data_IF_179626667132
#
_entry.id   IF_179626667132
#
_cell.length_a   1.000
_cell.length_b   1.000
_cell.length_c   1.000
_cell.angle_alpha   90.00
_cell.angle_beta   90.00
_cell.angle_gamma   90.00
#
_symmetry.space_group_name_H-M   'P 1'
#
loop_
_entity.id
_entity.type
_entity.pdbx_description
1 polymer ?
#
# COMPACT_ATOMS: atom_id res chain seq x y z
N UNK A 1 -11.60 -16.62 32.75
CA UNK A 1 -10.36 -16.72 32.24
C UNK A 1 -10.74 -17.45 30.76
N UNK A 2 -11.02 -16.80 29.80
CA UNK A 2 -10.88 -16.96 28.45
C UNK A 2 -9.87 -17.52 27.68
N UNK A 3 -9.21 -18.77 27.66
CA UNK A 3 -8.14 -18.84 26.76
C UNK A 3 -8.46 -18.46 24.93
N UNK A 4 -7.92 -17.82 24.40
CA UNK A 4 -7.58 -17.96 23.17
C UNK A 4 -7.23 -19.18 22.36
N UNK A 5 -7.56 -20.05 21.85
CA UNK A 5 -6.70 -20.82 21.75
C UNK A 5 -6.01 -20.61 20.02
N UNK A 6 -4.51 -20.97 20.76
CA UNK A 6 -3.14 -20.94 19.66
C UNK A 6 -3.67 -21.98 18.95
N UNK A 7 -4.36 -22.05 18.07
CA UNK A 7 -4.16 -22.84 16.80
C UNK A 7 -5.12 -22.13 15.70
N UNK A 8 -3.90 -21.50 14.65
CA UNK A 8 -4.45 -21.00 13.47
C UNK A 8 -3.00 -20.63 12.60
N UNK A 9 -1.76 -21.43 12.77
CA UNK A 9 -0.87 -21.35 11.76
C UNK A 9 -0.76 -22.11 10.97
N UNK A 10 -2.57 -21.32 10.07
CA UNK A 10 -3.00 -21.68 8.84
C UNK A 10 -1.65 -21.33 7.66
N UNK A 11 -0.82 -21.80 7.04
CA UNK A 11 -0.13 -21.03 5.59
C UNK A 11 -0.73 -20.11 5.15
N UNK A 12 0.13 -18.77 5.20
CA UNK A 12 0.02 -17.76 4.46
C UNK A 12 -0.91 -18.17 2.99
N UNK A 13 -0.23 -19.08 2.41
CA UNK A 13 -0.75 -19.30 1.25
C UNK A 13 -1.79 -19.94 0.93
N UNK A 14 -2.17 -20.90 1.86
CA UNK A 14 -3.53 -21.37 2.30
C UNK A 14 -4.48 -20.39 2.50
N UNK A 15 -4.50 -19.55 3.50
CA UNK A 15 -5.39 -18.11 3.99
C UNK A 15 -5.01 -16.79 2.49
N UNK A 16 -4.48 -16.70 1.88
CA UNK A 16 -4.56 -16.04 0.75
C UNK A 16 -5.66 -17.11 -0.46
N UNK A 17 -5.03 -18.07 -0.76
CA UNK A 17 -5.90 -18.79 -1.43
C UNK A 17 -7.70 -19.01 -0.58
N UNK A 18 -8.30 -18.55 0.21
CA UNK A 18 -9.27 -19.00 1.44
C UNK A 18 -10.04 -17.65 1.58
N UNK A 19 -9.39 -16.14 1.30
CA UNK A 19 -10.02 -14.95 1.67
C UNK A 19 -10.29 -14.17 0.73
N UNK A 20 -11.77 -13.25 0.94
CA UNK A 20 -11.86 -12.60 -0.20
C UNK A 20 -11.00 -11.13 -0.72
N UNK A 21 -9.68 -11.39 0.04
CA UNK A 21 -8.41 -10.63 -0.31
C UNK A 21 -7.76 -10.93 -2.24
N UNK A 22 -8.51 -11.63 -2.73
CA UNK A 22 -8.09 -11.84 -3.92
C UNK A 22 -7.82 -10.97 -4.65
N UNK A 23 -9.00 -9.91 -5.15
CA UNK A 23 -8.83 -8.73 -5.61
C UNK A 23 -7.47 -7.66 -5.32
N UNK A 24 -7.32 -7.15 -3.92
CA UNK A 24 -6.37 -6.45 -3.79
C UNK A 24 -5.13 -7.40 -3.89
N UNK A 25 -4.81 -8.59 -4.18
CA UNK A 25 -3.21 -8.97 -4.28
C UNK A 25 -3.21 -9.17 -5.80
N UNK A 26 -4.30 -9.35 -6.70
CA UNK A 26 -4.22 -9.36 -7.99
C UNK A 26 -3.89 -8.02 -8.40
N UNK A 27 -4.88 -7.17 -8.35
CA UNK A 27 -4.34 -5.73 -8.59
C UNK A 27 -3.14 -5.03 -8.54
N UNK A 28 -2.48 -5.62 -7.07
CA UNK A 28 -0.81 -5.30 -6.92
C UNK A 28 0.06 -6.58 -7.63
N UNK A 29 -0.46 -7.67 -7.82
CA UNK A 29 0.78 -8.10 -9.24
C UNK A 29 -0.02 -7.62 -10.36
N UNK A 30 -1.13 -7.20 -10.86
CA UNK A 30 -1.28 -6.47 -12.05
C UNK A 30 -0.44 -5.12 -12.62
N UNK A 31 -0.47 -4.18 -10.98
CA UNK A 31 0.14 -2.93 -11.72
C UNK A 31 1.54 -3.48 -11.10
N UNK A 32 2.19 -4.72 -11.07
CA UNK A 32 3.64 -4.61 -10.95
C UNK A 32 4.42 -5.12 -12.80
N UNK A 33 3.13 -6.17 -12.97
CA UNK A 33 2.98 -6.54 -14.39
C UNK A 33 3.16 -5.50 -15.16
N UNK A 34 2.45 -4.67 -14.90
CA UNK A 34 1.48 -3.42 -16.27
C UNK A 34 3.11 -2.51 -15.81
N UNK A 35 3.74 -2.31 -14.99
CA UNK A 35 5.13 -1.80 -14.98
C UNK A 35 6.03 -2.33 -16.24
N UNK A 36 6.23 -3.32 -15.85
CA UNK A 36 7.38 -4.37 -16.22
C UNK A 36 7.02 -3.93 -18.02
N UNK A 37 5.68 -4.18 -18.36
CA UNK A 37 5.29 -4.29 -19.57
C UNK A 37 5.68 -3.14 -20.10
N UNK A 38 4.90 -2.04 -19.93
CA UNK A 38 5.23 -0.97 -19.52
C UNK A 38 6.84 0.00 -19.74
N UNK A 39 7.71 -0.57 -19.15
CA UNK A 39 9.43 -0.19 -19.21
C UNK A 39 9.46 -0.57 -20.08
N UNK A 40 10.00 -2.21 -20.57
CA UNK A 40 9.91 -2.46 -21.45
C UNK A 40 9.91 -2.58 -22.77
N UNK A 41 8.52 -1.43 -23.43
CA UNK A 41 8.01 -1.19 -24.62
C UNK A 41 9.02 -0.87 -25.19
N UNK A 42 9.42 -1.58 -26.34
CA UNK A 42 10.58 -1.21 -27.21
C UNK A 42 10.11 0.14 -27.88
N UNK A 43 9.09 0.45 -28.46
CA UNK A 43 8.60 1.06 -29.52
C UNK A 43 7.85 1.93 -29.20
N UNK A 44 7.52 2.84 -29.19
CA UNK A 44 6.39 4.14 -29.87
C UNK A 44 5.81 4.04 -31.32
N UNK A 45 4.73 3.39 -31.16
CA UNK A 45 4.40 2.88 -32.61
C UNK A 45 2.81 3.68 -32.81
N UNK A 46 3.02 5.15 -33.22
CA UNK A 46 1.87 6.17 -33.41
C UNK A 46 0.68 5.17 -35.11
N UNK A 47 1.30 4.25 -35.37
CA UNK A 47 0.80 3.52 -36.38
C UNK A 47 -0.01 2.00 -35.96
N UNK A 48 -0.21 2.10 -34.70
CA UNK A 48 -0.45 0.60 -34.34
C UNK A 48 -2.61 0.86 -34.09
N UNK A 49 -3.10 0.48 -34.66
CA UNK A 49 -4.17 0.51 -34.73
C UNK A 49 -4.69 0.28 -33.65
N UNK A 50 -4.53 -1.31 -33.18
CA UNK A 50 -4.89 -2.12 -31.90
C UNK A 50 -4.59 -0.86 -30.65
N UNK A 51 -3.58 -0.31 -30.56
CA UNK A 51 -3.03 0.51 -29.32
C UNK A 51 -3.60 2.10 -29.28
N UNK A 52 -4.05 2.42 -30.77
CA UNK A 52 -4.92 3.45 -30.80
C UNK A 52 -6.22 3.49 -31.06
N UNK A 53 -6.73 2.21 -30.53
CA UNK A 53 -8.40 1.54 -30.68
C UNK A 53 -8.58 1.14 -29.13
N UNK A 54 -7.75 0.67 -28.14
CA UNK A 54 -7.56 0.64 -27.35
C UNK A 54 -7.29 1.58 -26.12
N UNK A 55 -6.89 2.62 -26.51
CA UNK A 55 -6.15 3.81 -26.05
C UNK A 55 -7.32 4.75 -25.86
N UNK A 56 -8.24 5.01 -27.01
CA UNK A 56 -9.38 5.62 -27.22
C UNK A 56 -10.87 4.92 -26.86
N UNK A 57 -11.61 4.49 -27.76
CA UNK A 57 -12.69 3.75 -27.86
C UNK A 57 -12.83 2.34 -26.85
N UNK A 58 -11.62 1.56 -26.68
CA UNK A 58 -11.39 0.56 -25.75
C UNK A 58 -12.03 1.10 -24.68
N UNK A 59 -10.44 2.13 -24.03
CA UNK A 59 -10.70 2.54 -22.51
C UNK A 59 -12.19 3.26 -22.42
N UNK A 60 -12.89 3.82 -22.87
CA UNK A 60 -14.46 4.50 -22.53
C UNK A 60 -15.38 3.73 -22.48
N UNK A 61 -15.34 2.36 -23.39
CA UNK A 61 -16.43 1.33 -23.18
C UNK A 61 -16.00 0.21 -21.87
N UNK A 62 -14.70 0.35 -21.43
CA UNK A 62 -14.14 -0.52 -20.40
C UNK A 62 -14.69 0.26 -19.25
N UNK A 63 -14.80 1.41 -19.10
CA UNK A 63 -15.31 2.58 -18.55
C UNK A 63 -16.10 2.72 -18.33
N UNK A 64 -17.37 3.14 -19.14
CA UNK A 64 -19.19 3.05 -19.32
C UNK A 64 -19.70 1.65 -19.05
N UNK A 65 -19.19 0.50 -20.02
CA UNK A 65 -19.63 -0.78 -19.49
C UNK A 65 -19.75 -1.76 -18.21
N UNK A 66 -18.02 -1.05 -17.51
CA UNK A 66 -18.00 -1.36 -16.29
C UNK A 66 -18.78 -0.51 -15.14
N UNK A 67 -18.79 1.05 -15.28
CA UNK A 67 -19.47 1.15 -14.57
C UNK A 67 -20.92 1.06 -14.51
N UNK A 68 -21.59 0.44 -15.62
CA UNK A 68 -23.07 0.30 -15.94
C UNK A 68 -23.22 -1.30 -15.44
N UNK A 69 -22.04 -2.01 -15.22
CA UNK A 69 -22.57 -3.15 -14.52
C UNK A 69 -22.56 -3.25 -13.45
N UNK A 70 -21.66 -2.58 -12.31
CA UNK A 70 -21.53 -2.15 -10.93
C UNK A 70 -22.74 -1.50 -10.40
N UNK A 71 -23.09 -0.52 -11.01
CA UNK A 71 -24.84 -0.02 -10.77
C UNK A 71 -25.48 -0.87 -10.70
N UNK A 72 -26.18 -1.24 -12.29
CA UNK A 72 -26.90 -2.77 -12.87
C UNK A 72 -27.31 -3.70 -11.29
N UNK A 73 -25.98 -4.52 -10.91
CA UNK A 73 -25.62 -5.00 -10.15
C UNK A 73 -25.82 -4.64 -8.21
N UNK A 74 -25.46 -3.49 -8.78
CA UNK A 74 -25.39 -2.52 -7.07
C UNK A 74 -26.96 -2.13 -6.13
N UNK A 75 -27.69 -2.47 -7.11
CA UNK A 75 -29.74 -2.01 -6.70
C UNK A 75 -30.03 -3.52 -6.40
N UNK A 76 -29.53 -4.57 -5.88
CA UNK A 76 -29.55 -5.81 -5.36
C UNK A 76 -29.89 -5.49 -4.09
N UNK A 77 -30.51 -5.47 -3.20
CA UNK A 77 -30.64 -5.14 -1.40
C UNK A 77 -29.79 -6.36 -0.66
N UNK A 78 -29.75 -6.02 -0.12
CA UNK A 78 -28.48 -7.14 1.26
C UNK A 78 -27.15 -7.01 0.54
N UNK A 79 -26.04 -6.81 -0.19
CA UNK A 79 -24.53 -7.12 -0.04
C UNK A 79 -24.29 -6.10 0.35
N UNK A 80 -22.75 -5.78 0.29
CA UNK A 80 -22.29 -5.01 1.11
C UNK A 80 -21.62 -3.72 0.29
N UNK A 81 -22.29 -3.82 -0.76
CA UNK A 81 -21.23 -2.79 -2.39
C UNK A 81 -22.89 -2.17 -2.58
N UNK A 82 -22.84 -0.90 -2.04
CA UNK A 82 -23.77 -0.16 -2.06
C UNK A 82 -23.35 1.05 -3.51
N UNK A 83 -23.99 1.16 -4.37
CA UNK A 83 -23.38 1.93 -5.40
C UNK A 83 -23.67 3.02 -5.51
N UNK A 84 -23.40 3.65 -3.83
CA UNK A 84 -22.99 5.13 -3.60
C UNK A 84 -21.71 5.00 -3.48
N UNK A 85 -21.02 3.85 -2.84
CA UNK A 85 -19.43 3.54 -3.02
C UNK A 85 -18.82 3.90 -4.16
N UNK A 86 -19.41 2.68 -4.97
CA UNK A 86 -18.78 2.92 -6.50
C UNK A 86 -18.44 4.27 -6.94
N UNK A 87 -20.01 5.14 -7.45
CA UNK A 87 -19.83 6.52 -7.41
C UNK A 87 -18.85 7.45 -6.85
N UNK A 88 -18.89 7.67 -5.33
CA UNK A 88 -17.69 7.82 -4.50
C UNK A 88 -16.45 7.87 -5.28
N UNK A 89 -15.97 6.18 -4.53
CA UNK A 89 -14.45 6.23 -5.44
C UNK A 89 -14.34 6.65 -6.78
N UNK A 90 -15.14 6.39 -8.14
CA UNK A 90 -14.77 6.64 -9.34
C UNK A 90 -14.56 8.43 -9.31
N UNK A 91 -15.70 8.95 -8.56
CA UNK A 91 -15.78 10.18 -8.74
C UNK A 91 -14.42 11.19 -8.34
N UNK A 92 -14.61 10.91 -6.56
CA UNK A 92 -12.74 10.92 -5.82
C UNK A 92 -11.85 10.87 -6.59
N UNK A 93 -11.45 9.94 -6.90
CA UNK A 93 -10.11 9.65 -8.31
C UNK A 93 -10.18 10.52 -9.36
N UNK A 94 -11.31 10.71 -9.84
CA UNK A 94 -11.11 11.44 -11.09
C UNK A 94 -10.87 12.84 -10.78
N UNK A 95 -11.47 13.20 -9.62
CA UNK A 95 -11.15 14.90 -9.49
C UNK A 95 -9.83 14.94 -8.71
N UNK A 96 -9.14 14.02 -8.00
CA UNK A 96 -7.92 13.87 -7.56
C UNK A 96 -6.96 14.14 -8.66
N UNK A 97 -7.66 13.32 -9.49
CA UNK A 97 -6.42 13.22 -10.74
C UNK A 97 -6.49 14.64 -11.62
N UNK A 98 -7.18 15.05 -11.47
CA UNK A 98 -7.44 16.78 -12.37
C UNK A 98 -7.12 17.66 -11.23
N UNK A 99 -7.09 17.32 -10.15
CA UNK A 99 -6.88 18.23 -9.00
C UNK A 99 -5.11 18.50 -9.02
N UNK A 100 -4.46 17.61 -9.45
CA UNK A 100 -2.89 17.00 -9.47
C UNK A 100 -2.55 17.49 -11.19
N UNK A 101 -3.25 17.53 -11.70
CA UNK A 101 -3.31 17.92 -13.00
C UNK A 101 -2.75 19.36 -12.71
N UNK A 102 -3.91 20.43 -12.42
CA UNK A 102 -4.50 21.74 -12.71
C UNK A 102 -3.51 22.07 -11.45
N UNK A 103 -2.53 21.23 -10.75
CA UNK A 103 -1.23 22.26 -10.01
C UNK A 103 0.04 22.30 -10.75
N UNK A 104 0.48 23.76 -10.91
CA UNK A 104 1.54 23.99 -11.64
C UNK A 104 3.10 23.83 -11.62
N UNK A 105 2.82 22.73 -10.21
CA UNK A 105 4.05 22.05 -10.11
C UNK A 105 4.46 20.73 -10.40
N UNK A 106 3.45 20.05 -10.56
CA UNK A 106 3.33 18.88 -11.06
C UNK A 106 2.97 18.33 -12.73
N UNK A 107 2.58 19.62 -13.17
CA UNK A 107 2.16 19.99 -15.20
C UNK A 107 3.13 19.22 -15.73
N UNK A 108 3.56 17.75 -15.79
CA UNK A 108 4.59 17.29 -16.77
C UNK A 108 4.05 17.30 -18.43
N UNK A 109 4.78 17.64 -19.38
CA UNK A 109 4.33 17.90 -20.32
C UNK A 109 3.95 16.17 -20.84
N UNK A 110 3.36 15.67 -22.00
CA UNK A 110 2.82 14.58 -22.45
C UNK A 110 4.06 14.89 -23.63
N UNK A 111 4.83 13.21 -24.25
CA UNK A 111 5.42 13.03 -25.45
C UNK A 111 5.24 13.83 -26.42
N UNK A 112 4.03 14.10 -26.64
CA UNK A 112 3.79 15.48 -27.73
C UNK A 112 4.17 16.68 -27.42
N UNK A 113 4.48 17.06 -26.13
CA UNK A 113 4.72 18.52 -25.55
C UNK A 113 3.21 19.11 -25.32
N UNK A 114 2.48 19.13 -25.43
CA UNK A 114 0.99 19.46 -24.90
C UNK A 114 1.07 19.04 -23.49
N UNK A 115 0.35 20.19 -22.68
CA UNK A 115 0.17 20.20 -20.88
C UNK A 115 -0.30 19.00 -20.59
N UNK A 116 -0.33 19.08 -19.04
CA UNK A 116 -1.33 17.92 -18.57
C UNK A 116 -0.98 16.25 -18.37
N UNK A 117 0.25 16.41 -18.79
CA UNK A 117 0.78 14.60 -19.06
C UNK A 117 0.52 13.92 -17.87
N UNK A 118 0.79 14.45 -16.65
CA UNK A 118 0.61 13.63 -15.34
C UNK A 118 -0.41 14.15 -14.23
N UNK A 119 -0.71 12.86 -13.40
CA UNK A 119 -0.48 11.74 -14.08
C UNK A 119 -1.77 11.26 -14.75
N UNK A 120 -1.62 10.01 -15.54
CA UNK A 120 -2.06 9.27 -16.62
C UNK A 120 -3.98 8.63 -15.86
N UNK A 121 -4.56 9.94 -15.86
CA UNK A 121 -5.84 9.59 -15.91
C UNK A 121 -6.88 9.09 -15.96
N UNK A 122 -6.47 7.97 -17.54
CA UNK A 122 -7.21 6.71 -18.02
C UNK A 122 -6.74 5.73 -17.66
N UNK A 123 -5.27 5.42 -16.91
CA UNK A 123 -4.54 4.66 -16.49
C UNK A 123 -5.23 4.31 -14.87
N UNK A 124 -5.25 5.55 -14.08
CA UNK A 124 -6.00 5.98 -12.96
C UNK A 124 -7.38 5.36 -12.48
N UNK A 125 -8.07 5.88 -13.68
CA UNK A 125 -9.58 4.79 -13.26
C UNK A 125 -9.92 3.96 -13.80
N UNK A 126 -9.18 3.36 -14.52
CA UNK A 126 -9.35 2.33 -15.50
C UNK A 126 -8.71 0.60 -14.29
N UNK A 127 -7.57 0.67 -13.46
CA UNK A 127 -7.32 0.81 -12.83
C UNK A 127 -8.22 0.46 -11.11
N UNK A 128 -8.71 1.84 -11.07
CA UNK A 128 -9.92 1.75 -9.93
C UNK A 128 -11.02 1.11 -10.27
N UNK A 129 -11.48 0.96 -11.60
CA UNK A 129 -12.57 0.10 -11.72
C UNK A 129 -12.36 -1.09 -11.92
N UNK A 130 -11.20 -1.52 -12.67
CA UNK A 130 -10.74 -3.23 -12.51
C UNK A 130 -11.19 -3.68 -10.88
N UNK A 131 -10.26 -2.81 -10.01
CA UNK A 131 -10.54 -3.44 -8.91
C UNK A 131 -11.69 -3.51 -7.82
N UNK A 132 -12.86 -2.23 -8.34
CA UNK A 132 -14.24 -2.48 -8.12
C UNK A 132 -15.04 -3.68 -8.36
N UNK A 133 -14.72 -3.78 -9.84
CA UNK A 133 -15.47 -5.21 -10.62
C UNK A 133 -15.08 -6.07 -10.14
N UNK A 134 -13.62 -6.52 -10.12
CA UNK A 134 -12.63 -7.59 -9.03
C UNK A 134 -13.22 -7.85 -7.61
N UNK A 135 -13.87 -6.84 -6.70
CA UNK A 135 -14.71 -6.85 -5.42
C UNK A 135 -16.37 -7.70 -5.88
N UNK A 136 -16.73 -7.10 -6.95
CA UNK A 136 -18.05 -7.51 -7.08
C UNK A 136 -17.95 -9.23 -8.01
N UNK A 137 -17.16 -9.47 -8.85
CA UNK A 137 -17.47 -10.80 -9.41
C UNK A 137 -15.70 -11.08 -9.71
N UNK A 138 -15.44 -11.23 -8.56
CA UNK A 138 -14.00 -12.01 -8.36
C UNK A 138 -13.58 -13.09 -9.05
N UNK A 139 -14.39 -13.84 -9.52
CA UNK A 139 -14.18 -14.85 -10.78
C UNK A 139 -13.41 -14.60 -11.99
N UNK A 140 -13.86 -13.36 -11.69
CA UNK A 140 -13.89 -12.72 -13.32
C UNK A 140 -12.45 -11.57 -12.87
N UNK A 141 -12.06 -11.55 -12.01
CA UNK A 141 -10.57 -10.14 -11.49
C UNK A 141 -9.55 -9.97 -12.21
N UNK A 142 -8.89 -11.03 -12.89
CA UNK A 142 -7.92 -11.52 -13.50
C UNK A 142 -7.89 -10.74 -15.15
N UNK A 143 -9.26 -11.10 -15.83
CA UNK A 143 -9.69 -10.15 -16.63
C UNK A 143 -9.76 -8.95 -16.53
N UNK A 144 -10.34 -8.20 -15.27
CA UNK A 144 -10.63 -6.89 -15.58
C UNK A 144 -9.32 -5.98 -15.17
N UNK A 145 -8.51 -6.70 -14.31
CA UNK A 145 -7.00 -5.98 -14.56
C UNK A 145 -6.20 -6.40 -15.41
N UNK A 146 -6.43 -7.37 -17.02
CA UNK A 146 -5.43 -7.22 -17.58
C UNK A 146 -6.15 -6.49 -18.63
N UNK A 147 -7.58 -5.91 -18.38
CA UNK A 147 -7.99 -4.74 -19.88
C UNK A 147 -7.75 -3.50 -18.99
N UNK A 148 -7.55 -3.39 -17.31
CA UNK A 148 -6.20 -2.13 -17.68
C UNK A 148 -4.84 -1.89 -17.64
N UNK A 149 -4.40 -3.17 -17.70
CA UNK A 149 -3.23 -3.28 -17.96
C UNK A 149 -3.28 -3.21 -19.39
N UNK A 150 -3.87 -3.62 -20.08
CA UNK A 150 -3.92 -3.09 -21.53
C UNK A 150 -3.97 -1.96 -21.97
N UNK A 151 -4.97 -1.15 -21.12
CA UNK A 151 -5.43 0.45 -21.48
C UNK A 151 -4.10 0.61 -21.35
N UNK A 152 -3.13 0.51 -20.06
CA UNK A 152 -2.20 1.53 -19.68
C UNK A 152 -1.37 1.12 -20.36
N UNK A 153 -0.76 -0.08 -21.08
CA UNK A 153 0.06 -0.09 -22.30
C UNK A 153 0.43 0.59 -23.14
N UNK A 154 -1.58 0.66 -24.09
CA UNK A 154 -2.26 1.55 -24.77
C UNK A 154 -1.07 2.73 -24.66
N UNK A 155 -1.72 3.75 -23.50
CA UNK A 155 -1.06 5.02 -23.41
C UNK A 155 0.39 5.02 -24.01
N UNK A 156 0.96 4.27 -23.68
CA UNK A 156 2.59 4.29 -23.91
C UNK A 156 2.78 4.28 -25.13
N UNK A 157 2.69 3.39 -25.52
CA UNK A 157 2.25 2.26 -27.06
C UNK A 157 1.85 3.86 -28.43
N UNK A 158 1.27 4.58 -27.60
CA UNK A 158 0.46 5.43 -29.06
C UNK A 158 1.25 6.70 -28.66
N UNK A 159 2.17 7.26 -27.85
CA UNK A 159 2.74 8.06 -27.57
C UNK A 159 2.13 9.00 -26.47
N UNK A 160 0.85 8.89 -25.37
CA UNK A 160 -0.39 9.86 -25.26
C UNK A 160 0.76 10.20 -23.45
N UNK A 161 1.76 9.28 -22.97
CA UNK A 161 1.91 9.39 -21.61
C UNK A 161 3.49 8.99 -21.58
N UNK A 162 4.76 8.70 -21.21
CA UNK A 162 5.68 8.44 -20.84
C UNK A 162 5.53 7.45 -19.69
N UNK A 163 5.76 6.37 -19.42
CA UNK A 163 5.52 5.42 -18.84
C UNK A 163 5.78 5.76 -17.19
N UNK A 164 6.11 5.99 -16.81
CA UNK A 164 6.13 6.89 -15.65
C UNK A 164 4.79 7.39 -15.24
N UNK A 165 4.41 7.97 -15.80
CA UNK A 165 3.23 8.79 -15.71
C UNK A 165 1.87 8.21 -15.54
N UNK A 166 1.67 6.54 -16.66
CA UNK A 166 0.84 5.44 -16.34
C UNK A 166 1.50 5.39 -15.42
N UNK A 167 2.42 4.40 -14.82
CA UNK A 167 2.26 4.10 -13.62
C UNK A 167 2.15 4.45 -12.44
N UNK A 168 1.87 6.02 -12.64
CA UNK A 168 1.71 6.58 -11.19
C UNK A 168 0.31 6.75 -11.01
N UNK A 169 -0.17 7.05 -12.58
CA UNK A 169 -1.86 7.09 -12.57
C UNK A 169 -2.34 5.75 -12.32
N UNK A 170 -1.75 4.69 -12.87
CA UNK A 170 -2.32 3.24 -12.47
C UNK A 170 -2.25 2.59 -10.94
N UNK A 171 -1.47 3.17 -10.00
CA UNK A 171 -1.01 2.89 -8.51
C UNK A 171 -1.81 3.80 -7.90
N UNK A 172 -1.91 5.17 -8.02
CA UNK A 172 -2.66 6.36 -7.35
C UNK A 172 -4.25 5.46 -7.57
N UNK A 173 -4.96 5.66 -8.96
CA UNK A 173 -6.14 4.49 -9.20
C UNK A 173 -6.70 3.43 -8.36
N UNK A 174 -5.69 2.56 -8.60
CA UNK A 174 -5.82 1.02 -7.48
C UNK A 174 -5.71 1.64 -5.99
N UNK A 175 -5.07 2.47 -5.78
CA UNK A 175 -4.73 2.48 -3.92
C UNK A 175 -5.85 3.31 -3.35
N UNK A 176 -6.50 4.17 -4.26
CA UNK A 176 -7.15 5.09 -3.89
C UNK A 176 -8.53 4.68 -3.53
N UNK A 177 -8.40 3.26 -4.99
CA UNK A 177 -9.96 2.74 -4.91
C UNK A 177 -9.90 1.48 -3.79
N UNK A 178 -8.90 1.08 -3.74
CA UNK A 178 -9.05 0.33 -2.24
C UNK A 178 -8.78 0.98 -0.97
N UNK A 179 -8.37 2.33 -0.88
CA UNK A 179 -8.42 2.87 0.63
C UNK A 179 -10.50 2.97 0.51
N UNK A 180 -10.54 3.83 -0.54
CA UNK A 180 -11.96 4.23 -0.20
C UNK A 180 -12.97 2.98 -0.55
N UNK A 181 -13.42 2.18 -1.03
CA UNK A 181 -14.00 0.43 -1.08
C UNK A 181 -13.85 -0.09 0.39
N UNK A 182 -13.03 0.23 0.80
CA UNK A 182 -12.38 -0.26 2.18
C UNK A 182 -12.90 0.70 3.16
N UNK A 183 -12.65 1.83 3.70
CA UNK A 183 -13.03 3.04 4.07
C UNK A 183 -14.74 2.93 4.23
N UNK A 184 -15.19 2.69 3.13
CA UNK A 184 -16.82 2.81 3.07
C UNK A 184 -17.87 1.15 2.89
N UNK A 185 -16.92 0.22 2.94
CA UNK A 185 -17.54 -0.84 2.67
C UNK A 185 -17.54 -1.65 4.05
N UNK A 186 -18.81 -1.68 4.78
CA UNK A 186 -19.24 -2.17 5.91
C UNK A 186 -18.56 -3.92 6.49
N UNK A 187 -17.35 -4.49 6.14
CA UNK A 187 -17.33 -5.51 6.16
C UNK A 187 -15.85 -5.94 7.09
N UNK A 188 -16.03 -6.86 7.98
CA UNK A 188 -15.31 -7.21 8.89
C UNK A 188 -14.20 -8.14 8.49
N UNK A 189 -13.80 -8.26 6.97
CA UNK A 189 -12.79 -8.66 6.04
C UNK A 189 -11.66 -7.26 5.69
N UNK A 190 -12.48 -6.37 5.80
CA UNK A 190 -11.74 -5.03 6.08
C UNK A 190 -10.87 -4.59 7.57
N UNK A 191 -11.51 -5.43 8.36
CA UNK A 191 -10.89 -5.01 9.61
C UNK A 191 -9.54 -6.01 10.23
N UNK A 192 -9.53 -7.01 8.81
CA UNK A 192 -8.44 -8.23 8.64
C UNK A 192 -7.40 -7.51 7.69
N UNK A 193 -7.76 -7.48 7.35
CA UNK A 193 -7.09 -6.55 5.39
C UNK A 193 -6.48 -5.45 5.93
N UNK A 194 -6.98 -4.43 6.18
CA UNK A 194 -5.89 -2.82 6.89
C UNK A 194 -5.67 -3.96 8.17
N UNK A 195 -5.32 -4.40 8.75
CA UNK A 195 -4.20 -5.41 9.63
C UNK A 195 -3.19 -5.85 9.17
N UNK A 196 -3.04 -6.02 7.58
CA UNK A 196 -2.54 -6.65 6.84
C UNK A 196 -2.04 -5.80 5.61
N UNK A 197 -2.64 -4.42 5.67
CA UNK A 197 -2.71 -3.37 4.37
C UNK A 197 -1.08 -2.70 4.64
N UNK A 198 -0.59 -3.34 5.72
CA UNK A 198 0.67 -2.97 6.00
C UNK A 198 1.77 -3.59 5.22
N UNK A 199 1.53 -4.96 5.50
CA UNK A 199 2.41 -6.03 4.76
C UNK A 199 2.58 -5.41 3.30
N UNK A 200 1.28 -5.26 2.92
CA UNK A 200 1.25 -4.82 1.15
C UNK A 200 2.04 -3.21 0.84
N UNK A 201 2.03 -2.56 1.30
CA UNK A 201 2.77 -1.19 1.77
C UNK A 201 4.41 -1.52 1.95
N UNK A 202 4.76 -2.61 2.57
CA UNK A 202 5.95 -3.24 2.97
C UNK A 202 6.38 -4.19 1.65
N UNK A 203 5.65 -4.50 1.27
CA UNK A 203 6.16 -5.02 0.02
C UNK A 203 6.04 -4.49 -1.24
N UNK A 204 5.29 -3.06 -1.58
CA UNK A 204 5.10 -2.13 -2.50
C UNK A 204 5.90 -1.22 -2.55
N UNK A 205 6.06 -0.97 -1.64
CA UNK A 205 7.40 0.41 -1.50
C UNK A 205 8.53 -0.02 -2.00
N UNK A 206 9.16 -1.24 -1.70
CA UNK A 206 10.35 -1.78 -1.75
C UNK A 206 10.68 -1.99 -3.00
N UNK A 207 9.47 -2.55 -3.63
CA UNK A 207 9.46 -2.88 -4.99
C UNK A 207 9.21 -1.80 -5.85
N UNK A 208 8.62 -1.02 -5.68
CA UNK A 208 8.60 0.45 -6.38
C UNK A 208 10.08 1.40 -6.74
N UNK A 209 10.87 1.41 -5.31
CA UNK A 209 11.88 1.72 -4.95
C UNK A 209 12.97 1.13 -5.64
N UNK A 210 13.15 -0.17 -5.71
CA UNK A 210 14.17 -0.83 -6.53
C UNK A 210 13.88 -1.14 -8.16
N UNK A 211 12.68 -0.21 -8.69
CA UNK A 211 12.88 -0.42 -10.24
C UNK A 211 12.83 0.99 -10.77
N UNK A 212 12.71 2.19 -9.50
CA UNK A 212 12.84 3.67 -10.45
C UNK A 212 14.06 3.77 -10.05
N UNK A 213 14.80 4.00 -11.56
CA UNK A 213 15.78 4.78 -11.51
C UNK A 213 15.85 6.13 -11.83
N UNK A 214 15.20 6.61 -11.88
CA UNK A 214 14.54 8.38 -11.98
C UNK A 214 15.04 8.87 -10.98
N UNK A 215 15.74 10.17 -11.14
CA UNK A 215 15.74 10.87 -10.09
C UNK A 215 16.56 10.44 -8.34
N UNK A 216 17.33 9.75 -8.90
CA UNK A 216 18.40 8.92 -8.14
C UNK A 216 19.44 9.89 -7.50
N UNK A 217 19.11 10.03 -5.79
CA UNK A 217 19.83 11.20 -5.09
C UNK A 217 21.36 10.53 -4.85
N UNK A 218 22.29 11.05 -5.03
CA UNK A 218 23.28 10.58 -5.40
C UNK A 218 24.32 10.59 -3.60
N UNK A 219 23.80 11.23 -2.79
CA UNK A 219 24.35 11.48 -1.46
C UNK A 219 24.21 10.19 -0.93
N UNK A 220 25.56 9.38 -0.71
CA UNK A 220 25.62 8.64 0.21
C UNK A 220 25.71 8.34 1.75
N UNK A 221 26.05 9.19 2.32
CA UNK A 221 25.75 9.90 3.80
C UNK A 221 24.26 10.10 4.01
N UNK A 222 23.27 10.36 3.26
CA UNK A 222 21.83 10.22 3.28
C UNK A 222 21.32 9.01 3.18
N UNK A 223 21.58 8.43 2.06
CA UNK A 223 21.34 6.77 1.49
C UNK A 223 21.38 6.16 2.43
N UNK A 224 23.09 5.84 3.15
CA UNK A 224 23.27 4.92 3.74
C UNK A 224 23.79 5.21 5.27
N UNK A 225 23.74 6.48 5.15
CA UNK A 225 24.00 6.75 6.85
C UNK A 225 22.55 6.87 7.15
N UNK A 226 21.62 7.39 6.72
CA UNK A 226 20.51 8.22 7.26
C UNK A 226 19.35 7.40 6.94
N UNK A 227 18.92 6.37 5.67
CA UNK A 227 18.51 5.35 5.70
C UNK A 227 18.64 4.19 6.36
N UNK A 228 19.51 3.42 6.89
CA UNK A 228 20.32 2.89 7.38
C UNK A 228 19.98 2.86 8.91
N UNK A 229 20.23 4.26 9.54
CA UNK A 229 20.07 4.43 11.07
C UNK A 229 18.44 4.48 10.94
N UNK A 230 17.57 4.67 9.86
CA UNK A 230 15.99 4.54 9.98
C UNK A 230 15.67 2.68 10.09
N UNK A 231 16.33 2.16 9.40
CA UNK A 231 16.06 0.76 9.02
C UNK A 231 16.55 0.30 10.78
N UNK A 232 17.62 0.97 11.11
CA UNK A 232 17.74 -0.05 12.55
C UNK A 232 17.45 0.75 13.48
N UNK A 233 16.78 2.17 13.63
CA UNK A 233 15.74 2.38 14.49
C UNK A 233 14.80 1.56 14.69
N UNK A 234 14.39 1.27 13.57
CA UNK A 234 12.82 0.68 13.05
C UNK A 234 12.87 -0.77 13.60
N UNK A 235 14.46 -2.02 13.41
CA UNK A 235 14.29 -2.89 13.54
C UNK A 235 14.44 -2.87 15.36
N UNK A 236 15.17 -2.30 16.39
CA UNK A 236 15.44 -2.04 17.35
C UNK A 236 14.01 -1.90 18.03
N UNK A 237 13.30 -0.82 17.82
CA UNK A 237 11.71 -0.77 17.98
C UNK A 237 11.57 -1.97 18.05
N UNK A 238 10.95 -2.36 17.00
CA UNK A 238 10.41 -3.74 16.69
C UNK A 238 10.97 -4.85 17.87
N UNK A 239 12.42 -5.47 17.38
CA UNK A 239 12.69 -6.26 19.21
C UNK A 239 12.04 -6.00 20.16
N UNK A 240 12.37 -4.53 20.52
CA UNK A 240 11.71 -4.19 21.80
C UNK A 240 10.05 -4.71 22.38
N UNK A 241 9.29 -4.20 21.18
CA UNK A 241 7.74 -4.46 20.76
C UNK A 241 7.42 -6.29 21.34
N UNK A 242 8.48 -6.75 20.59
CA UNK A 242 7.87 -8.82 21.00
C UNK A 242 8.82 -8.82 21.60
N UNK A 243 9.43 -8.39 22.64
CA UNK A 243 10.30 -9.31 23.76
C UNK A 243 8.83 -8.90 24.90
N UNK A 244 8.76 -7.39 24.60
CA UNK A 244 7.71 -6.88 26.01
C UNK A 244 6.30 -8.20 25.38
N UNK A 245 5.85 -8.64 24.44
CA UNK A 245 5.08 -9.10 23.67
C UNK A 245 5.12 -10.62 24.49
N UNK A 246 6.03 -11.27 25.82
CA UNK A 246 6.29 -12.61 25.69
C UNK A 246 5.74 -13.16 27.15
N UNK A 247 4.68 -12.69 27.46
CA UNK A 247 4.10 -13.18 29.40
C UNK A 247 2.36 -13.90 28.69
N UNK A 248 2.04 -14.25 27.77
CA UNK A 248 0.99 -15.03 27.61
C UNK A 248 -0.23 -14.27 27.59
N UNK A 249 -1.32 -14.71 27.30
CA UNK A 249 -2.39 -13.88 27.58
C UNK A 249 -2.88 -12.76 28.14
N UNK A 250 -2.00 -12.38 29.02
CA UNK A 250 -2.51 -11.24 29.81
C UNK A 250 -2.16 -10.02 28.67
N UNK A 251 -2.79 -8.98 29.64
CA UNK A 251 -3.04 -7.50 28.60
C UNK A 251 -1.33 -6.76 28.48
N UNK A 252 -0.65 -6.60 27.96
CA UNK A 252 0.81 -6.05 28.14
C UNK A 252 0.94 -4.51 27.94
N UNK A 253 0.78 -3.46 28.79
CA UNK A 253 1.23 -2.33 28.67
C UNK A 253 2.27 -1.60 29.49
N UNK A 254 3.66 -2.96 29.63
CA UNK A 254 4.87 -2.48 29.68
C UNK A 254 5.90 -1.99 28.28
N UNK A 255 7.27 -1.41 28.75
CA UNK A 255 8.26 -1.51 27.92
C UNK A 255 7.66 -0.12 26.48
N UNK A 256 7.36 -0.76 25.45
CA UNK A 256 7.55 0.15 24.32
C UNK A 256 6.03 0.62 24.46
N UNK A 257 4.91 -0.42 24.45
CA UNK A 257 3.37 0.21 24.77
C UNK A 257 3.34 1.27 26.14
N UNK A 258 3.93 0.95 27.15
CA UNK A 258 3.76 2.17 28.20
C UNK A 258 4.25 3.86 27.55
N UNK A 259 5.30 3.72 26.40
CA UNK A 259 5.48 5.35 25.33
C UNK A 259 3.99 5.69 24.48
N UNK A 260 4.28 4.75 23.84
CA UNK A 260 2.90 4.95 22.68
C UNK A 260 2.01 3.52 22.47
N UNK A 261 0.64 3.61 22.51
CA UNK A 261 -0.36 2.56 21.99
C UNK A 261 0.52 1.26 21.31
N UNK A 262 0.89 1.69 20.24
CA UNK A 262 1.15 0.91 18.89
C UNK A 262 2.63 0.99 18.24
N UNK A 263 3.50 0.87 19.33
CA UNK A 263 5.04 1.01 18.59
C UNK A 263 5.36 -0.14 17.74
N UNK A 264 4.86 -0.71 17.49
CA UNK A 264 5.21 -1.94 16.35
C UNK A 264 4.86 -1.02 14.83
N UNK A 265 3.72 -0.59 14.75
CA UNK A 265 3.09 0.21 13.76
C UNK A 265 4.22 1.51 13.31
N UNK A 266 4.86 2.14 14.36
CA UNK A 266 5.55 3.38 14.02
C UNK A 266 7.13 2.75 13.97
N UNK A 267 7.44 1.58 14.30
CA UNK A 267 8.75 0.97 13.58
C UNK A 267 8.90 0.69 12.81
N UNK A 268 7.76 0.36 11.89
CA UNK A 268 7.49 -0.40 10.32
C UNK A 268 7.76 0.52 9.62
N UNK A 269 7.14 2.04 10.21
CA UNK A 269 7.10 3.20 9.41
C UNK A 269 8.54 3.61 9.34
N UNK A 270 9.43 3.86 10.13
CA UNK A 270 10.48 4.32 10.46
C UNK A 270 11.59 3.32 9.51
N UNK A 271 10.86 1.84 9.28
CA UNK A 271 11.70 0.94 8.43
C UNK A 271 11.24 1.22 6.75
N UNK A 272 9.88 1.55 6.59
CA UNK A 272 9.74 1.61 5.36
C UNK A 272 10.34 3.02 4.66
N UNK A 273 10.65 4.33 5.74
CA UNK A 273 11.38 5.55 5.46
C UNK A 273 12.40 5.03 5.03
N UNK A 274 13.23 4.19 5.74
CA UNK A 274 14.60 3.73 5.76
C UNK A 274 14.87 3.28 4.42
N UNK A 275 14.04 2.36 4.16
CA UNK A 275 14.24 1.68 2.50
C UNK A 275 14.31 2.67 1.25
N UNK A 276 12.92 3.32 1.69
CA UNK A 276 12.68 4.16 0.63
C UNK A 276 13.91 4.99 0.33
N UNK A 277 14.22 5.80 1.68
CA UNK A 277 16.04 6.68 1.00
C UNK A 277 17.23 5.39 0.63
N UNK A 278 17.17 4.66 0.93
CA UNK A 278 18.22 3.63 0.90
C UNK A 278 18.22 3.22 -0.60
N UNK A 279 17.10 3.25 -1.27
CA UNK A 279 16.92 2.74 -2.20
C UNK A 279 16.83 4.12 -3.14
N UNK A 280 17.35 4.93 -3.03
CA UNK A 280 17.60 6.10 -3.69
C UNK A 280 16.85 7.22 -4.39
N UNK A 281 15.64 6.54 -3.92
CA UNK A 281 14.06 6.60 -4.00
C UNK A 281 13.52 8.22 -3.39
N UNK A 282 14.33 9.10 -2.47
CA UNK A 282 13.94 10.27 -2.13
C UNK A 282 13.06 10.78 -1.94
N UNK A 283 12.06 11.13 -3.06
CA UNK A 283 11.02 11.96 -3.95
C UNK A 283 9.88 11.23 -3.98
N UNK A 284 9.90 9.69 -3.66
CA UNK A 284 8.79 9.20 -3.55
C UNK A 284 8.28 8.94 -1.55
N UNK A 285 8.97 9.90 -0.85
CA UNK A 285 8.68 9.83 0.53
C UNK A 285 7.49 10.38 0.97
N UNK A 286 7.27 11.73 0.22
CA UNK A 286 6.18 11.84 0.67
C UNK A 286 4.66 11.48 0.44
N UNK A 287 5.06 10.59 -0.86
CA UNK A 287 3.89 9.30 -0.88
C UNK A 287 3.49 8.26 0.07
N UNK A 288 4.89 8.00 0.31
CA UNK A 288 5.29 6.82 1.38
C UNK A 288 4.60 6.94 2.36
N UNK A 289 5.29 8.17 3.16
CA UNK A 289 4.44 8.77 4.59
C UNK A 289 3.01 8.80 4.26
N UNK A 290 2.49 9.18 3.40
CA UNK A 290 0.93 9.67 2.92
C UNK A 290 0.72 8.10 3.26
N UNK A 291 0.97 6.99 2.75
CA UNK A 291 0.47 6.06 2.66
C UNK A 291 0.79 5.25 4.23
N UNK A 292 1.69 5.78 4.78
CA UNK A 292 1.84 5.05 6.05
C UNK A 292 1.01 5.62 6.63
N UNK A 293 0.79 6.74 7.01
CA UNK A 293 -0.02 7.48 7.85
C UNK A 293 -1.41 7.18 7.71
N UNK A 294 -2.20 6.52 6.64
CA UNK A 294 -3.28 6.20 6.16
C UNK A 294 -3.26 4.43 6.88
N UNK A 295 -1.98 4.17 6.78
CA UNK A 295 -1.95 2.90 6.96
C UNK A 295 -2.13 2.46 8.81
N UNK A 296 -1.56 2.80 9.26
CA UNK A 296 -1.04 3.15 10.62
C UNK A 296 -2.73 3.44 11.17
N UNK A 297 -2.74 4.39 10.75
CA UNK A 297 -4.09 5.40 11.26
C UNK A 297 -5.79 4.17 11.11
N UNK A 298 -5.81 3.56 10.57
CA UNK A 298 -6.75 2.35 9.95
C UNK A 298 -6.35 0.98 10.89
N UNK A 299 -5.21 0.69 11.22
CA UNK A 299 -4.91 -0.61 11.54
C UNK A 299 -5.17 -0.21 13.50
N UNK A 300 -4.77 0.96 13.95
CA UNK A 300 -4.28 1.04 15.12
C UNK A 300 -6.01 1.22 15.61
N UNK A 301 -7.09 1.61 15.12
CA UNK A 301 -8.05 2.23 14.95
C UNK A 301 -9.08 0.71 15.24
N UNK A 302 -8.84 -0.37 14.56
CA UNK A 302 -8.92 -1.57 14.79
C UNK A 302 -8.37 -2.52 15.92
N UNK A 303 -7.44 -2.49 16.02
CA UNK A 303 -6.67 -2.98 17.26
C UNK A 303 -6.96 -2.40 18.07
N UNK A 304 -7.60 -1.31 18.73
CA UNK A 304 -8.01 -0.75 20.01
C UNK A 304 -9.82 -1.20 19.62
N UNK A 305 -10.35 -0.98 18.65
CA UNK A 305 -11.74 -1.68 18.74
C UNK A 305 -11.79 -3.04 19.07
N UNK A 306 -10.84 -4.00 18.41
CA UNK A 306 -10.89 -5.68 19.19
C UNK A 306 -10.28 -5.31 20.59
N UNK A 307 -9.14 -4.49 21.15
CA UNK A 307 -8.91 -4.74 22.47
C UNK A 307 -9.39 -3.95 23.51
N UNK A 308 -10.77 -2.59 23.43
CA UNK A 308 -11.90 -2.56 23.88
C UNK A 308 -12.76 -3.69 24.33
N UNK A 309 -13.11 -4.15 23.15
CA UNK A 309 -14.28 -5.82 22.98
C UNK A 309 -13.61 -6.46 23.91
N UNK A 310 -12.29 -7.19 23.97
CA UNK A 310 -11.34 -8.23 24.49
C UNK A 310 -11.29 -7.53 26.14
N UNK A 311 -10.90 -6.99 26.61
CA UNK A 311 -10.70 -5.93 27.80
C UNK A 311 -10.93 -4.83 28.46
N UNK A 312 -12.08 -4.12 27.66
CA UNK A 312 -13.42 -3.62 27.95
C UNK A 312 -12.80 -2.19 29.28
N UNK A 313 -12.90 -1.63 30.27
CA UNK A 313 -12.29 -0.78 30.74
C UNK A 313 -11.36 -0.70 31.60
N UNK A 314 -10.16 -1.72 31.78
CA UNK A 314 -8.94 -1.76 31.88
C UNK A 314 -8.70 -1.43 30.56
N UNK A 315 -8.59 -1.62 29.34
CA UNK A 315 -8.23 -1.00 28.35
C UNK A 315 -8.65 0.25 27.97
N UNK A 316 -9.68 0.69 28.26
CA UNK A 316 -10.04 2.25 28.27
C UNK A 316 -9.37 3.03 29.31
N UNK A 317 -9.05 2.64 29.93
CA UNK A 317 -8.52 3.44 31.45
C UNK A 317 -6.36 3.72 30.73
N UNK A 318 -6.22 2.25 30.25
CA UNK A 318 -4.85 2.60 29.72
C UNK A 318 -4.87 3.71 28.41
N UNK A 319 -5.43 3.76 27.39
CA UNK A 319 -5.65 4.59 26.39
C UNK A 319 -6.23 5.98 27.07
N UNK A 320 -6.50 6.40 28.09
CA UNK A 320 -6.49 7.81 28.84
C UNK A 320 -5.39 7.81 29.25
N UNK A 321 -3.88 7.28 29.24
CA UNK A 321 -2.53 7.66 29.87
C UNK A 321 -1.80 7.80 28.86
N UNK A 322 -1.50 6.56 28.31
CA UNK A 322 -0.80 6.35 26.47
C UNK A 322 -1.80 7.16 25.64
N UNK A 323 -1.14 7.86 25.13
CA UNK A 323 -1.02 8.49 23.37
C UNK A 323 -0.69 7.47 22.64
N UNK A 324 -1.77 7.50 21.42
CA UNK A 324 -1.34 7.01 20.41
C UNK A 324 -0.24 7.30 19.65
N UNK A 325 0.79 7.93 19.29
CA UNK A 325 1.83 8.16 18.38
C UNK A 325 2.64 8.67 19.01
N UNK A 326 2.82 9.83 19.84
CA UNK A 326 3.92 10.49 20.62
C UNK A 326 4.10 10.47 21.72
N UNK A 327 5.47 9.78 22.89
CA UNK A 327 5.19 9.85 23.85
C UNK A 327 4.82 11.15 24.83
N UNK A 328 4.36 11.15 25.88
CA UNK A 328 4.38 12.45 27.18
C UNK A 328 5.64 12.73 27.51
N UNK A 329 5.97 14.08 27.35
CA UNK A 329 7.87 14.32 27.54
C UNK A 329 7.95 14.40 29.03
N UNK A 330 7.16 13.58 30.03
CA UNK A 330 7.16 14.14 31.41
C UNK A 330 6.92 12.51 32.48
N UNK A 331 6.17 11.89 31.67
CA UNK A 331 6.29 10.34 32.43
C UNK A 331 6.55 9.26 31.92
N UNK A 332 8.11 8.94 31.56
CA UNK A 332 8.51 7.73 31.01
C UNK A 332 8.41 7.25 32.12
N UNK A 333 8.09 5.74 31.93
CA UNK A 333 8.26 4.77 32.59
C UNK A 333 9.36 4.30 32.33
N UNK A 334 9.92 3.42 33.76
CA UNK A 334 11.08 2.72 33.73
C UNK A 334 11.01 1.48 32.72
N UNK A 335 12.33 1.47 31.57
CA UNK A 335 12.22 0.71 30.51
C UNK A 335 12.63 -0.72 31.32
N UNK A 336 12.14 -1.40 31.23
CA UNK A 336 12.34 -2.95 31.63
C UNK A 336 12.63 -3.63 30.45
N UNK A 337 13.80 -4.03 30.12
CA UNK A 337 14.35 -4.94 28.97
C UNK A 337 14.05 -6.17 29.50
N UNK A 338 13.03 -6.88 28.95
CA UNK A 338 13.49 -8.62 29.28
C UNK A 338 14.12 -9.15 28.30
N UNK A 339 15.17 -10.01 29.26
CA UNK A 339 16.71 -10.38 28.06
C UNK A 339 15.96 -11.43 26.77
N UNK A 340 15.13 -12.15 27.90
CA UNK A 340 15.08 -13.86 27.89
C UNK A 340 13.90 -13.94 25.93
N UNK A 341 13.63 -12.62 25.30
CA UNK A 341 12.68 -12.82 24.32
C UNK A 341 13.52 -12.54 22.91
N UNK A 342 14.70 -12.03 23.28
CA UNK A 342 15.12 -11.12 21.66
C UNK A 342 15.39 -12.24 20.57
N UNK A 343 15.80 -14.00 20.74
CA UNK A 343 15.90 -15.15 20.02
C UNK A 343 14.82 -15.16 19.12
N UNK A 344 13.64 -15.41 19.97
CA UNK A 344 12.29 -16.59 19.21
C UNK A 344 11.72 -14.31 18.20
N UNK A 345 11.79 -13.47 18.72
CA UNK A 345 11.64 -12.24 18.38
C UNK A 345 12.24 -12.22 17.08
N UNK A 346 13.70 -12.34 16.85
CA UNK A 346 14.24 -12.38 15.92
C UNK A 346 13.88 -13.24 14.79
N UNK A 347 13.80 -14.12 14.96
CA UNK A 347 13.29 -15.53 14.28
C UNK A 347 11.89 -15.11 13.75
N UNK A 348 10.76 -14.61 14.45
CA UNK A 348 9.61 -13.93 13.78
C UNK A 348 9.77 -12.91 12.55
N UNK A 349 11.10 -12.19 12.76
CA UNK A 349 11.14 -10.79 11.86
C UNK A 349 12.04 -10.76 10.57
N UNK A 350 12.51 -12.68 10.54
CA UNK A 350 13.30 -12.80 9.26
C UNK A 350 12.58 -12.36 8.13
N UNK A 351 11.46 -12.45 8.15
CA UNK A 351 11.05 -11.76 6.38
C UNK A 351 10.69 -10.18 6.48
N UNK A 352 11.01 -9.64 7.67
CA UNK A 352 10.96 -8.05 7.23
C UNK A 352 12.14 -7.79 7.73
N UNK A 353 12.79 -7.97 8.02
CA UNK A 353 14.79 -7.97 7.45
C UNK A 353 15.60 -8.64 6.43
N UNK A 354 14.75 -9.53 6.00
CA UNK A 354 15.19 -9.63 4.54
C UNK A 354 14.91 -8.82 3.60
N UNK A 355 13.85 -7.60 4.47
CA UNK A 355 13.41 -6.55 2.85
C UNK A 355 14.76 -5.74 2.62
N UNK A 356 15.69 -5.51 3.76
CA UNK A 356 16.78 -4.55 3.82
C UNK A 356 17.93 -5.28 2.60
N UNK A 357 17.45 -6.58 2.29
CA UNK A 357 18.09 -6.99 0.88
C UNK A 357 17.83 -6.37 -0.36
N UNK A 358 16.00 -5.33 0.01
CA UNK A 358 16.42 -5.35 -1.36
C UNK A 358 17.15 -3.88 -1.86
N UNK A 359 17.21 -3.21 -1.14
CA UNK A 359 18.33 -1.99 -1.19
C UNK A 359 19.62 -2.18 -2.53
N UNK A 360 20.42 -3.54 -1.27
CA UNK A 360 21.30 -4.05 -1.50
C UNK A 360 21.14 -4.23 -3.10
N UNK A 361 20.55 -4.86 -3.60
CA UNK A 361 20.49 -5.72 -4.58
C UNK A 361 19.60 -4.55 -5.63
N UNK A 362 19.50 -3.70 -5.55
CA UNK A 362 19.30 -2.90 -6.69
C UNK A 362 20.57 -1.66 -6.80
N UNK A 363 21.39 -1.81 -5.58
CA UNK A 363 22.54 -0.91 -5.83
C UNK A 363 23.45 -2.20 -6.75
N UNK A 364 23.86 -2.89 -6.29
CA UNK A 364 24.41 -4.38 -7.07
C UNK A 364 23.95 -4.47 -8.61
N UNK A 365 22.88 -4.35 -8.78
CA UNK A 365 22.40 -3.98 -9.89
C UNK A 365 22.33 -3.31 -10.96
N UNK A 366 22.39 -1.71 -9.94
CA UNK A 366 22.64 -0.45 -10.75
C UNK A 366 24.03 0.24 -10.80
N UNK A 367 24.90 -0.52 -10.38
CA UNK A 367 26.60 -0.29 -10.45
C UNK A 367 27.00 -1.48 -11.29
N UNK A 368 26.27 -2.69 -12.22
CA UNK A 368 26.56 -3.37 -13.15
C UNK A 368 26.00 -3.03 -14.36
N UNK A 369 24.73 -2.39 -14.08
CA UNK A 369 24.17 -1.53 -15.51
C UNK A 369 24.86 -0.39 -16.01
N UNK A 370 26.17 0.80 -15.22
CA UNK A 370 26.46 2.27 -15.63
C UNK A 370 28.09 0.91 -15.97
#
# INVERSE_FOLDING_TARGET
MIRVKQEDTVSMISLLLRCDVRPHVLGVIALVLTYCIIKWCPNVSTTNGFAYCLSGTGSRLFLVLGCLALLLTGFKAGKPNNPKIILVVIVVITVAVHAVKTLSWTSLPRPSGSPGGYPSGHAAVAFALAFLLSCRYQRWAAIWYAAAAGISWSRVVVGAHFPFQVYVGSALGLFAAILLYDVFAPNKLLQELVCRAQLVVYALVPLAAVFSTSHEYENDLVVFGFGGMCIIAGVLIRVWTHTAHTNGDQFCGSGPYALIRHPALVANTFICVGITVASEVIWLLPLVLILCMIAIRMVAQEEESKLLTLYGSHYAHYMSKVPRWFPRLGDLPKAEIVPWGVVPALKREVLAMSLIVLPLIKEAVSRVAR
#
